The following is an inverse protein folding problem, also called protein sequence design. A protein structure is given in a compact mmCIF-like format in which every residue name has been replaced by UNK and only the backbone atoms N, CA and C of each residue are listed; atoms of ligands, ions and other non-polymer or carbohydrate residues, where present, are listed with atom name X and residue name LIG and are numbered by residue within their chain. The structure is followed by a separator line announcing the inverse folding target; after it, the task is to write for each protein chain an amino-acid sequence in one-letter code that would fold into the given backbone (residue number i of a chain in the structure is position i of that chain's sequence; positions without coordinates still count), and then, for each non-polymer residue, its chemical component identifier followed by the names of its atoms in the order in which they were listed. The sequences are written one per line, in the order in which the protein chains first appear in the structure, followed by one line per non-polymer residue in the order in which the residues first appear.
data_IF_044072601117
#
_entry.id   IF_044072601117
#
_cell.length_a   1.000
_cell.length_b   1.000
_cell.length_c   1.000
_cell.angle_alpha   90.00
_cell.angle_beta   90.00
_cell.angle_gamma   90.00
#
_symmetry.space_group_name_H-M   'P 1'
#
loop_
_entity.id
_entity.type
_entity.pdbx_description
1 polymer ?
#
# COMPACT_ATOMS: atom_id res chain seq x y z
N UNK A 1 -21.58 -43.23 -51.64
CA UNK A 1 -21.50 -42.73 -50.31
C UNK A 1 -20.25 -41.62 -50.73
N UNK A 2 -20.93 -40.05 -50.67
CA UNK A 2 -20.18 -39.04 -51.05
C UNK A 2 -20.81 -37.92 -50.95
N UNK A 3 -22.01 -37.98 -50.01
CA UNK A 3 -22.68 -36.90 -49.92
C UNK A 3 -23.10 -36.09 -48.45
N UNK A 4 -22.56 -37.14 -47.57
CA UNK A 4 -22.72 -37.17 -45.91
C UNK A 4 -21.57 -36.07 -45.33
N UNK A 5 -20.15 -36.35 -45.81
CA UNK A 5 -19.40 -35.74 -45.49
C UNK A 5 -19.06 -34.15 -45.91
N UNK A 6 -20.51 -33.86 -47.35
CA UNK A 6 -20.13 -31.96 -47.56
C UNK A 6 -21.01 -31.49 -46.08
N UNK A 7 -21.96 -32.22 -46.04
CA UNK A 7 -22.86 -31.59 -45.25
C UNK A 7 -22.22 -31.05 -43.88
N UNK A 8 -21.33 -32.32 -43.10
CA UNK A 8 -21.08 -31.89 -41.86
C UNK A 8 -19.68 -30.93 -42.43
N UNK A 9 -19.04 -30.91 -43.44
CA UNK A 9 -17.58 -30.45 -43.58
C UNK A 9 -18.68 -28.02 -43.33
N UNK A 10 -20.14 -28.49 -43.80
CA UNK A 10 -20.51 -26.54 -43.97
C UNK A 10 -21.33 -26.27 -42.97
N UNK A 11 -21.69 -27.86 -41.77
CA UNK A 11 -22.16 -27.67 -40.67
C UNK A 11 -21.09 -27.01 -39.53
N UNK A 12 -19.70 -27.78 -39.49
CA UNK A 12 -18.94 -26.92 -38.76
C UNK A 12 -18.50 -25.53 -38.95
N UNK A 13 -18.34 -25.10 -40.50
CA UNK A 13 -18.23 -24.20 -40.89
C UNK A 13 -19.12 -22.53 -40.07
N UNK A 14 -20.56 -23.36 -39.82
CA UNK A 14 -21.36 -22.22 -39.60
C UNK A 14 -21.43 -22.17 -38.33
N UNK A 15 -20.60 -23.07 -37.50
CA UNK A 15 -20.23 -23.20 -35.66
C UNK A 15 -19.48 -22.45 -35.74
N UNK A 16 -18.37 -22.18 -36.12
CA UNK A 16 -17.14 -21.16 -35.90
C UNK A 16 -16.91 -19.96 -35.90
N UNK A 17 -17.69 -19.61 -37.14
CA UNK A 17 -18.18 -17.87 -37.31
C UNK A 17 -19.27 -17.25 -36.04
N UNK A 18 -20.08 -18.34 -35.53
CA UNK A 18 -20.73 -17.61 -34.55
C UNK A 18 -19.74 -17.33 -33.31
N UNK A 19 -18.70 -18.14 -32.66
CA UNK A 19 -17.66 -17.68 -31.83
C UNK A 19 -17.36 -16.83 -31.70
N UNK A 20 -17.21 -16.21 -33.02
CA UNK A 20 -16.01 -14.95 -32.78
C UNK A 20 -16.93 -13.75 -32.87
N UNK A 21 -17.78 -13.85 -32.70
CA UNK A 21 -19.12 -12.12 -32.52
C UNK A 21 -19.42 -12.37 -31.00
N UNK A 22 -19.69 -13.66 -30.26
CA UNK A 22 -19.81 -13.49 -28.87
C UNK A 22 -18.81 -13.41 -28.58
N UNK A 23 -17.70 -13.41 -29.03
CA UNK A 23 -15.91 -12.79 -27.91
C UNK A 23 -15.83 -11.20 -28.01
N UNK A 24 -16.36 -11.20 -29.39
CA UNK A 24 -16.18 -9.52 -29.82
C UNK A 24 -17.02 -8.16 -28.73
N UNK A 25 -17.78 -9.08 -28.44
CA UNK A 25 -18.95 -8.16 -27.55
C UNK A 25 -18.86 -8.49 -26.18
N UNK A 26 -18.26 -9.19 -25.69
CA UNK A 26 -17.84 -9.85 -24.34
C UNK A 26 -16.68 -8.49 -23.82
N UNK A 27 -16.04 -7.26 -24.50
CA UNK A 27 -15.20 -6.24 -24.39
C UNK A 27 -15.91 -4.98 -23.63
N UNK A 28 -16.73 -5.47 -22.56
CA UNK A 28 -17.03 -3.90 -21.38
C UNK A 28 -17.76 -4.68 -20.53
N UNK A 29 -16.82 -4.32 -19.55
CA UNK A 29 -17.22 -4.30 -18.10
C UNK A 29 -16.57 -5.80 -17.53
N UNK A 30 -14.96 -5.67 -17.39
CA UNK A 30 -14.45 -6.53 -16.49
C UNK A 30 -13.23 -5.88 -16.20
N UNK A 31 -12.85 -5.42 -14.58
CA UNK A 31 -11.95 -4.67 -14.37
C UNK A 31 -10.70 -5.57 -14.35
N UNK A 32 -9.77 -5.45 -15.46
CA UNK A 32 -8.58 -6.12 -14.72
C UNK A 32 -7.75 -5.58 -13.94
N UNK A 33 -7.47 -6.02 -12.81
CA UNK A 33 -6.19 -5.75 -11.72
C UNK A 33 -4.79 -6.02 -12.03
N UNK A 34 -4.34 -5.62 -13.04
CA UNK A 34 -2.90 -5.24 -13.28
C UNK A 34 -2.41 -5.18 -12.19
N UNK A 35 -1.70 -5.62 -11.33
CA UNK A 35 -0.73 -4.88 -9.80
C UNK A 35 0.25 -4.63 -10.89
N UNK A 36 -0.23 -3.00 -11.50
CA UNK A 36 1.47 -2.42 -11.46
C UNK A 36 1.38 -1.75 -10.54
N UNK A 37 2.39 -1.33 -9.39
CA UNK A 37 2.17 -0.34 -8.33
C UNK A 37 2.66 1.10 -8.79
N UNK A 38 1.65 1.64 -9.83
CA UNK A 38 1.70 2.90 -9.77
C UNK A 38 2.08 4.25 -8.53
N UNK A 39 3.36 4.60 -8.96
CA UNK A 39 2.97 5.94 -7.82
C UNK A 39 1.91 6.88 -8.28
N UNK A 40 0.73 6.46 -7.25
CA UNK A 40 -0.22 7.67 -6.99
C UNK A 40 -0.08 8.52 -6.06
N UNK A 41 0.86 9.06 -6.12
CA UNK A 41 0.81 10.68 -5.88
C UNK A 41 -0.31 10.89 -5.10
N UNK A 42 -1.39 10.76 -4.77
CA UNK A 42 -2.41 11.05 -4.55
C UNK A 42 -2.21 11.94 -2.87
N UNK A 43 -2.25 12.98 -2.94
CA UNK A 43 -1.97 14.86 -2.79
C UNK A 43 -3.11 14.15 -1.77
N UNK A 44 -3.17 13.62 -0.86
CA UNK A 44 -4.53 13.67 0.38
C UNK A 44 -4.29 14.72 1.15
N UNK A 45 -5.12 15.77 0.86
CA UNK A 45 -5.67 17.07 1.83
C UNK A 45 -4.92 16.86 3.50
N UNK A 46 -4.74 18.30 3.43
CA UNK A 46 -3.73 18.15 4.43
C UNK A 46 -4.60 18.89 5.95
N UNK A 47 -5.25 17.24 6.54
CA UNK A 47 -5.44 17.33 7.35
C UNK A 47 -3.76 16.90 8.21
N UNK A 48 -2.94 18.01 8.80
CA UNK A 48 -1.63 17.89 9.05
C UNK A 48 -1.65 16.80 10.46
N UNK A 49 -1.96 14.90 9.97
CA UNK A 49 -1.81 13.94 11.04
C UNK A 49 -0.45 13.87 11.32
N UNK A 50 0.91 14.60 10.58
CA UNK A 50 1.97 14.77 11.94
C UNK A 50 2.21 16.28 12.11
N UNK A 51 2.99 16.48 13.25
CA UNK A 51 3.56 17.66 13.16
C UNK A 51 4.97 18.35 12.23
N UNK A 52 5.08 18.98 12.06
CA UNK A 52 6.11 19.69 11.16
C UNK A 52 7.26 19.37 11.82
N UNK A 53 8.67 18.88 11.10
CA UNK A 53 10.20 18.88 11.47
C UNK A 53 10.05 20.44 12.66
N UNK A 54 10.02 20.85 12.42
CA UNK A 54 10.67 22.21 12.89
C UNK A 54 9.62 22.30 14.63
N UNK A 55 8.03 21.87 14.53
CA UNK A 55 7.46 22.36 15.66
C UNK A 55 8.43 20.69 16.66
N UNK A 56 8.45 20.10 15.89
CA UNK A 56 9.11 18.38 16.61
C UNK A 56 11.04 18.88 17.36
N UNK A 57 11.57 19.91 16.58
CA UNK A 57 12.98 20.51 16.83
C UNK A 57 12.27 21.28 18.16
N UNK A 58 11.96 22.44 17.86
CA UNK A 58 11.16 22.94 18.82
C UNK A 58 10.92 22.42 20.01
N UNK A 59 10.35 21.50 20.15
CA UNK A 59 9.42 20.89 21.27
C UNK A 59 10.75 19.86 22.00
N UNK A 60 11.71 19.52 21.27
CA UNK A 60 12.66 18.13 21.57
C UNK A 60 13.73 18.76 21.72
N UNK A 61 14.24 20.24 21.34
CA UNK A 61 15.58 20.47 21.25
C UNK A 61 16.06 20.44 19.94
N UNK A 62 17.41 21.31 19.52
CA UNK A 62 17.97 20.93 18.20
C UNK A 62 19.20 19.76 18.07
N UNK A 63 19.50 19.24 19.41
CA UNK A 63 19.78 18.05 19.21
C UNK A 63 19.25 16.80 18.67
N UNK A 64 18.14 16.75 18.60
CA UNK A 64 16.98 15.64 17.66
C UNK A 64 18.11 15.32 16.52
N UNK A 65 18.22 13.76 16.35
CA UNK A 65 18.92 13.40 14.91
C UNK A 65 17.65 13.12 14.24
N UNK A 66 17.47 13.43 13.01
CA UNK A 66 17.15 13.62 12.13
C UNK A 66 17.10 12.43 11.27
N UNK A 67 16.04 11.32 10.83
CA UNK A 67 16.34 9.67 10.68
C UNK A 67 16.06 10.11 8.55
N UNK A 68 15.13 11.10 8.59
CA UNK A 68 14.90 11.24 7.39
C UNK A 68 13.56 10.88 7.14
N UNK A 69 13.17 10.44 5.65
CA UNK A 69 11.91 9.94 5.09
C UNK A 69 11.79 8.17 5.46
N UNK A 70 10.55 7.54 5.71
CA UNK A 70 10.26 6.92 6.56
C UNK A 70 9.38 5.96 5.95
N UNK A 71 9.02 4.49 5.58
CA UNK A 71 7.76 4.11 5.47
C UNK A 71 7.44 2.68 5.89
N UNK A 72 6.38 2.77 5.81
CA UNK A 72 5.80 0.96 6.74
C UNK A 72 5.64 0.26 5.70
N UNK A 73 7.01 -0.74 5.81
CA UNK A 73 6.88 -1.73 4.29
C UNK A 73 6.00 -2.85 4.97
N UNK A 74 6.33 -3.92 5.97
CA UNK A 74 5.96 -4.94 6.74
C UNK A 74 5.15 -4.81 8.22
N UNK A 75 3.81 -5.48 8.27
CA UNK A 75 3.32 -5.42 9.53
C UNK A 75 3.11 -6.47 9.82
N UNK A 76 3.13 -7.52 10.85
CA UNK A 76 3.17 -8.55 11.52
C UNK A 76 2.04 -8.50 12.58
N UNK A 77 0.70 -8.44 12.07
CA UNK A 77 -0.36 -8.64 12.81
C UNK A 77 -0.67 -9.68 13.84
N UNK A 78 -0.09 -10.99 13.29
CA UNK A 78 -0.08 -12.10 13.95
C UNK A 78 0.91 -12.71 15.04
N UNK A 79 1.11 -13.03 16.12
CA UNK A 79 2.26 -13.21 16.68
C UNK A 79 2.99 -12.36 17.39
N UNK A 80 3.91 -11.50 16.41
CA UNK A 80 4.95 -11.09 17.19
C UNK A 80 4.55 -9.18 17.37
N UNK A 81 3.33 -8.56 16.26
CA UNK A 81 2.56 -7.22 16.59
C UNK A 81 3.63 -6.87 16.68
N UNK A 82 4.18 -6.53 15.26
CA UNK A 82 5.54 -5.64 14.53
C UNK A 82 5.38 -4.82 13.29
N UNK A 83 5.44 -3.94 13.49
CA UNK A 83 5.87 -2.68 12.24
C UNK A 83 7.29 -2.98 12.09
N UNK A 84 7.21 -3.08 10.24
CA UNK A 84 8.88 -2.65 10.09
C UNK A 84 8.89 -1.95 9.08
N UNK A 85 9.77 -0.83 9.80
CA UNK A 85 10.00 0.74 8.51
C UNK A 85 11.14 0.84 8.25
N UNK A 86 11.35 1.15 6.75
CA UNK A 86 12.19 1.19 6.09
C UNK A 86 12.63 2.62 5.85
N UNK A 87 14.27 2.88 5.96
CA UNK A 87 14.31 4.23 5.98
C UNK A 87 15.51 3.88 4.29
N UNK A 88 15.29 5.31 3.86
CA UNK A 88 15.90 4.99 2.66
C UNK A 88 17.54 4.63 2.41
N UNK A 89 18.30 5.34 3.21
CA UNK A 89 20.04 4.89 3.53
C UNK A 89 20.19 4.12 4.47
N UNK A 90 19.69 3.42 5.61
CA UNK A 90 19.53 2.77 7.03
C UNK A 90 18.97 1.20 7.06
N UNK A 91 19.51 1.08 7.50
CA UNK A 91 18.55 -0.38 8.08
C UNK A 91 17.62 0.04 9.01
N UNK A 92 16.55 -1.12 8.38
CA UNK A 92 14.87 -0.89 8.92
C UNK A 92 15.07 -1.24 10.33
N UNK A 93 14.03 -0.53 11.37
CA UNK A 93 13.49 -0.52 12.09
C UNK A 93 12.21 -0.56 12.37
N UNK A 94 12.50 -1.47 13.55
CA UNK A 94 11.37 -2.53 13.78
C UNK A 94 10.22 -1.90 15.43
N UNK A 95 9.55 -1.90 15.28
CA UNK A 95 8.32 -1.18 16.33
C UNK A 95 7.43 -2.21 16.61
N UNK A 96 6.92 -2.05 17.78
CA UNK A 96 5.78 -2.87 18.87
C UNK A 96 4.62 -2.03 18.19
N UNK A 97 3.69 -2.80 18.30
CA UNK A 97 2.51 -2.72 17.51
C UNK A 97 1.08 -2.86 18.40
N UNK A 98 -0.08 -1.72 18.37
CA UNK A 98 -1.14 -2.31 19.24
C UNK A 98 -2.30 -2.36 17.58
N UNK A 99 -3.20 -3.44 17.66
CA UNK A 99 -3.66 -3.14 16.37
C UNK A 99 -5.10 -2.58 17.06
N UNK A 100 -5.44 -1.65 15.94
CA UNK A 100 -6.49 -0.72 16.69
C UNK A 100 -8.10 -0.94 15.93
N UNK A 101 -8.25 -1.71 14.63
CA UNK A 101 -9.05 -2.32 13.64
C UNK A 101 -8.57 -3.60 13.09
N UNK A 102 -8.76 -4.70 13.44
CA UNK A 102 -8.46 -6.19 12.45
C UNK A 102 -9.15 -6.10 11.27
N UNK A 103 -10.28 -5.30 11.07
CA UNK A 103 -10.97 -5.58 9.97
C UNK A 103 -10.43 -4.66 8.25
N UNK A 104 -9.73 -3.78 9.46
CA UNK A 104 -9.41 -2.91 7.90
C UNK A 104 -8.08 -2.50 8.27
N UNK A 105 -7.38 -3.44 9.14
CA UNK A 105 -5.44 -3.33 8.71
C UNK A 105 -5.42 -2.44 9.48
N UNK A 106 -5.67 -1.63 10.51
CA UNK A 106 -5.62 -0.45 11.27
C UNK A 106 -4.40 -0.70 12.48
N UNK A 107 -3.18 0.12 12.68
CA UNK A 107 -3.00 -0.41 14.02
C UNK A 107 -2.32 1.07 14.49
N UNK A 108 -1.53 0.89 15.45
CA UNK A 108 -0.96 1.93 16.19
C UNK A 108 0.45 1.26 16.57
N UNK A 109 1.54 2.52 16.49
CA UNK A 109 3.08 2.08 17.51
C UNK A 109 2.93 3.36 18.63
N UNK A 110 2.83 2.48 19.63
CA UNK A 110 2.76 3.02 20.90
C UNK A 110 4.14 3.98 21.52
N UNK A 111 4.81 3.73 21.08
CA UNK A 111 6.01 3.88 21.43
C UNK A 111 6.81 4.96 20.50
N UNK A 112 6.13 5.23 19.48
CA UNK A 112 5.79 6.22 18.36
C UNK A 112 5.49 7.61 18.32
N UNK A 113 6.12 8.72 19.15
CA UNK A 113 5.77 10.10 19.39
C UNK A 113 4.97 10.55 18.11
N UNK A 114 4.10 11.50 18.56
CA UNK A 114 2.71 12.01 17.84
C UNK A 114 2.57 10.88 16.06
N UNK A 115 2.51 9.93 15.83
CA UNK A 115 2.09 9.01 15.26
C UNK A 115 0.31 8.76 15.46
N UNK A 116 0.34 8.81 14.61
CA UNK A 116 -1.58 8.54 14.48
C UNK A 116 -2.28 7.19 14.96
N UNK A 117 -3.00 6.93 15.31
CA UNK A 117 -3.62 5.54 15.83
C UNK A 117 -4.32 4.39 14.98
N UNK A 118 -4.31 4.89 13.20
CA UNK A 118 -4.86 4.59 12.99
C UNK A 118 -4.04 3.98 11.24
N UNK A 119 -3.10 3.49 11.62
CA UNK A 119 -1.64 3.65 10.75
C UNK A 119 -2.19 2.50 9.60
N UNK A 120 -1.44 2.50 8.49
CA UNK A 120 -1.42 1.84 7.44
C UNK A 120 -0.02 1.17 6.87
N UNK A 121 -0.30 -0.38 6.15
CA UNK A 121 1.28 -0.39 5.64
C UNK A 121 1.44 0.38 4.27
N UNK A 122 2.36 0.78 3.59
CA UNK A 122 2.64 1.81 3.20
C UNK A 122 2.87 3.16 3.20
N UNK A 123 2.12 3.62 4.70
CA UNK A 123 2.27 5.01 4.90
C UNK A 123 3.66 5.45 5.39
N UNK A 124 3.87 7.11 4.98
CA UNK A 124 5.23 7.39 4.82
C UNK A 124 5.13 8.44 5.30
N UNK A 125 6.12 8.50 6.38
CA UNK A 125 6.32 10.30 6.87
C UNK A 125 7.85 9.86 7.61
N UNK A 126 8.03 11.30 8.10
CA UNK A 126 9.69 11.26 8.74
C UNK A 126 9.70 11.00 9.99
N UNK A 127 11.17 10.74 10.12
CA UNK A 127 11.28 9.82 11.48
C UNK A 127 12.37 10.38 11.67
N UNK A 128 12.53 10.81 13.39
CA UNK A 128 13.60 11.91 14.15
C UNK A 128 13.79 10.79 16.06
N UNK A 129 15.27 11.14 16.26
CA UNK A 129 15.22 10.33 17.55
C UNK A 129 16.13 11.02 18.05
N UNK A 130 15.68 11.09 19.51
CA UNK A 130 16.43 11.88 20.55
C UNK A 130 16.27 10.61 21.97
N UNK A 131 17.49 10.34 21.93
CA UNK A 131 17.83 9.19 23.47
C UNK A 131 17.04 7.97 22.26
N UNK A 132 16.24 7.50 23.49
CA UNK A 132 15.40 5.96 23.24
C UNK A 132 14.06 6.29 22.66
N UNK A 133 14.31 7.65 22.28
CA UNK A 133 12.51 8.16 22.06
C UNK A 133 12.38 8.43 20.49
N UNK A 134 11.12 7.98 19.41
CA UNK A 134 11.63 7.82 18.16
C UNK A 134 9.70 9.13 18.07
N UNK A 135 10.38 9.81 16.81
CA UNK A 135 8.92 11.00 16.55
C UNK A 135 8.74 10.99 15.48
N UNK A 136 7.65 11.19 14.74
CA UNK A 136 7.30 11.15 13.72
C UNK A 136 6.61 12.50 13.31
N UNK A 137 7.06 13.05 12.10
CA UNK A 137 7.10 14.49 11.90
C UNK A 137 6.52 14.21 9.91
N UNK A 138 5.61 15.37 9.74
CA UNK A 138 5.35 15.62 8.16
C UNK A 138 6.69 15.87 7.29
N UNK A 139 6.84 14.87 6.19
CA UNK A 139 7.38 15.16 5.15
C UNK A 139 6.93 16.66 4.02
N UNK A 140 7.99 17.46 3.87
CA UNK A 140 7.35 18.46 2.61
C UNK A 140 7.55 17.97 1.22
#
# INVERSE_FOLDING_TARGET
MKNKSLITLLLSILLISVLIIAFSLSKKTETNSQSTVETSSSVVQSNHRYPSLDKVKACQGADIQVLGKTQITTVLFQNKKIAILSLEDREDIQFPINITDKKNNLFEIPTLHYSPKNLKIGEVFGLAKKGNKYFSYQIK
#
